data_IF_052344867759
#
_entry.id   IF_052344867759
#
_cell.length_a   1.000
_cell.length_b   1.000
_cell.length_c   1.000
_cell.angle_alpha   90.00
_cell.angle_beta   90.00
_cell.angle_gamma   90.00
#
_symmetry.space_group_name_H-M   'P 1'
#
loop_
_entity.id
_entity.type
_entity.pdbx_description
1 polymer ?
#
# COMPACT_ATOMS: atom_id res chain seq x y z
N UNK A 1 55.41 24.17 18.09
CA UNK A 1 53.59 23.79 17.93
C UNK A 1 53.50 23.19 16.84
N UNK A 2 53.53 21.77 17.30
CA UNK A 2 52.09 20.69 16.08
C UNK A 2 51.03 21.19 16.23
N UNK A 3 50.76 21.92 15.01
CA UNK A 3 49.12 21.66 15.13
C UNK A 3 48.50 20.22 14.25
N UNK A 4 48.15 19.23 15.35
CA UNK A 4 47.43 18.06 14.97
C UNK A 4 46.23 18.58 14.29
N UNK A 5 46.10 18.67 13.08
CA UNK A 5 44.50 18.58 12.19
C UNK A 5 44.24 17.50 12.23
N UNK A 6 43.47 16.61 13.13
CA UNK A 6 42.14 15.85 13.26
C UNK A 6 41.21 16.17 11.90
N UNK A 7 41.94 15.45 10.49
CA UNK A 7 40.43 15.29 9.52
C UNK A 7 39.28 14.94 10.32
N UNK A 8 38.71 16.10 10.41
CA UNK A 8 37.01 14.98 10.87
C UNK A 8 36.43 14.45 9.60
N UNK A 9 36.14 13.47 9.71
CA UNK A 9 35.51 12.83 8.55
C UNK A 9 33.75 13.45 8.72
N UNK A 10 33.63 14.55 8.20
CA UNK A 10 32.81 15.19 8.23
C UNK A 10 31.85 14.55 7.02
N UNK A 11 31.63 13.05 6.66
CA UNK A 11 30.38 12.79 5.83
C UNK A 11 28.99 12.80 6.09
N UNK A 12 28.25 13.39 4.64
CA UNK A 12 26.97 12.85 4.95
C UNK A 12 26.06 12.09 5.72
N UNK A 13 26.57 10.66 6.38
CA UNK A 13 26.05 9.84 7.11
C UNK A 13 27.02 9.66 8.16
N UNK A 14 28.00 10.46 8.66
CA UNK A 14 29.03 10.41 9.61
C UNK A 14 28.21 11.23 11.05
N UNK A 15 28.42 10.15 11.99
CA UNK A 15 27.48 10.44 13.66
C UNK A 15 28.51 9.59 14.64
N UNK A 16 28.94 10.68 15.17
CA UNK A 16 29.72 9.82 16.78
C UNK A 16 29.06 8.97 17.98
N UNK A 17 28.23 8.46 17.35
CA UNK A 17 27.20 7.67 17.99
C UNK A 17 28.08 6.28 17.72
N UNK A 18 28.60 5.55 18.79
CA UNK A 18 28.80 4.24 19.07
C UNK A 18 27.72 3.57 19.70
N UNK A 19 26.46 3.39 20.02
CA UNK A 19 25.69 2.88 20.40
C UNK A 19 24.23 2.25 18.84
N UNK A 20 23.84 1.01 19.26
CA UNK A 20 23.39 0.57 17.89
C UNK A 20 21.59 1.20 17.57
N UNK A 21 21.71 2.84 17.98
CA UNK A 21 20.17 3.51 17.41
C UNK A 21 19.82 3.10 16.42
N UNK A 22 20.38 2.36 15.10
CA UNK A 22 19.75 2.32 14.29
C UNK A 22 18.82 0.99 14.12
N UNK A 23 19.10 -0.06 15.05
CA UNK A 23 18.56 -1.55 14.74
C UNK A 23 16.79 -1.11 14.97
N UNK A 24 15.99 -0.14 15.91
CA UNK A 24 14.87 0.27 16.22
C UNK A 24 14.36 0.90 14.84
N UNK A 25 14.97 2.04 14.18
CA UNK A 25 14.00 2.45 13.03
C UNK A 25 14.43 1.45 11.82
N UNK A 26 15.07 0.62 12.06
CA UNK A 26 15.44 -0.26 10.65
C UNK A 26 14.73 -1.44 10.69
N UNK A 27 14.26 -1.91 11.72
CA UNK A 27 13.06 -2.88 12.22
C UNK A 27 11.87 -2.26 11.74
N UNK A 28 11.47 -1.12 11.93
CA UNK A 28 10.50 -0.50 11.47
C UNK A 28 9.97 0.03 10.09
N UNK A 29 11.47 0.55 9.65
CA UNK A 29 11.51 0.11 7.90
C UNK A 29 11.78 -1.62 7.76
N UNK A 30 11.66 -2.11 7.50
CA UNK A 30 11.50 -3.29 6.81
C UNK A 30 10.19 -3.67 7.33
N UNK A 31 9.22 -3.75 8.41
CA UNK A 31 8.08 -3.93 8.30
C UNK A 31 7.41 -2.86 7.27
N UNK A 32 7.62 -1.84 7.75
CA UNK A 32 7.04 -0.94 6.49
C UNK A 32 7.05 -1.12 4.93
N UNK A 33 8.45 -1.60 4.43
CA UNK A 33 8.78 -1.75 3.49
C UNK A 33 8.19 -3.34 2.48
N UNK A 34 7.96 -4.01 4.21
CA UNK A 34 7.19 -5.26 3.77
C UNK A 34 5.49 -4.86 3.39
N UNK A 35 5.37 -4.32 4.20
CA UNK A 35 4.00 -3.96 3.83
C UNK A 35 3.41 -2.71 2.95
N UNK A 36 3.83 -2.06 2.37
CA UNK A 36 4.39 -1.06 0.95
C UNK A 36 4.45 -2.56 -0.41
N UNK A 37 5.23 -3.22 -0.52
CA UNK A 37 5.46 -4.42 -1.40
C UNK A 37 4.26 -5.09 -1.52
N UNK A 38 3.75 -5.66 -0.33
CA UNK A 38 2.42 -6.27 -0.07
C UNK A 38 1.34 -5.77 -0.94
N UNK A 39 0.80 -4.19 -0.21
CA UNK A 39 -0.43 -3.64 -0.79
C UNK A 39 -0.01 -3.16 -2.10
N UNK A 40 1.40 -3.18 -2.69
CA UNK A 40 1.45 -2.71 -4.39
C UNK A 40 1.36 -3.78 -4.59
N UNK A 41 1.38 -5.23 -4.62
CA UNK A 41 0.73 -6.27 -5.13
C UNK A 41 -0.49 -6.49 -5.22
N UNK A 42 -0.92 -6.68 -4.11
CA UNK A 42 -2.16 -6.66 -3.86
C UNK A 42 -3.57 -5.68 -5.14
N UNK A 43 -2.68 -4.39 -4.81
CA UNK A 43 -3.24 -3.45 -5.64
C UNK A 43 -3.24 -3.62 -7.39
N UNK A 44 -2.07 -4.55 -7.63
CA UNK A 44 -2.29 -4.89 -9.05
C UNK A 44 -3.00 -6.38 -9.58
N UNK A 45 -3.25 -7.20 -8.63
CA UNK A 45 -3.29 -8.38 -8.48
C UNK A 45 -5.23 -8.12 -8.38
N UNK A 46 -5.60 -7.20 -8.03
CA UNK A 46 -7.29 -6.49 -7.72
C UNK A 46 -8.22 -8.26 -7.90
N UNK A 47 -8.00 -8.87 -7.75
CA UNK A 47 -8.93 -10.27 -6.96
C UNK A 47 -8.77 -10.80 -6.03
N UNK A 48 -10.22 -11.55 -5.60
CA UNK A 48 -10.18 -12.20 -4.07
C UNK A 48 -10.25 -11.67 -3.30
N UNK A 49 -10.61 -10.65 -2.90
CA UNK A 49 -10.81 -9.37 -2.20
C UNK A 49 -12.02 -9.44 -1.29
N UNK A 50 -13.06 -10.31 -1.85
CA UNK A 50 -14.26 -10.19 -1.09
C UNK A 50 -14.80 -11.68 -0.85
N UNK A 51 -15.89 -11.72 0.17
CA UNK A 51 -16.35 -13.28 0.65
C UNK A 51 -17.91 -12.78 1.20
N UNK A 52 -18.55 -13.30 0.09
CA UNK A 52 -20.10 -12.97 0.30
C UNK A 52 -20.23 -13.76 1.93
N UNK A 53 -19.79 -15.09 2.32
CA UNK A 53 -20.39 -15.97 3.70
C UNK A 53 -21.72 -15.68 3.33
N UNK A 54 -22.41 -16.06 2.47
CA UNK A 54 -23.83 -16.47 2.36
C UNK A 54 -24.66 -15.02 1.70
N UNK A 55 -23.89 -13.76 2.77
CA UNK A 55 -24.53 -12.56 2.61
C UNK A 55 -24.93 -11.39 0.99
N UNK A 56 -26.18 -11.62 0.47
CA UNK A 56 -26.07 -11.08 -0.23
C UNK A 56 -26.48 -9.47 -0.14
N UNK A 57 -26.58 -8.89 0.19
CA UNK A 57 -26.41 -7.22 1.08
C UNK A 57 -25.29 -7.19 2.02
N UNK A 58 -25.37 -5.91 3.29
CA UNK A 58 -24.45 -5.40 3.71
C UNK A 58 -24.21 -6.93 4.91
N UNK A 59 -22.89 -7.64 4.84
CA UNK A 59 -22.39 -8.53 5.40
C UNK A 59 -21.27 -9.43 4.87
N UNK A 60 -20.57 -9.08 3.59
CA UNK A 60 -19.69 -9.91 3.42
C UNK A 60 -18.23 -9.20 3.95
N UNK A 61 -17.13 -10.02 3.86
CA UNK A 61 -15.71 -9.72 4.29
C UNK A 61 -15.28 -8.99 3.01
N UNK A 62 -14.99 -7.97 3.39
CA UNK A 62 -14.00 -7.08 2.59
C UNK A 62 -12.99 -6.65 2.74
N UNK A 63 -11.67 -6.83 1.84
CA UNK A 63 -10.14 -6.14 2.61
C UNK A 63 -9.85 -4.74 2.53
N UNK A 64 -9.34 -4.53 3.50
CA UNK A 64 -9.23 -3.02 4.01
C UNK A 64 -8.65 -2.52 2.69
N UNK A 65 -8.17 -2.80 1.94
CA UNK A 65 -7.09 -2.08 1.17
C UNK A 65 -8.19 -1.81 -0.04
N UNK A 66 -9.22 -2.51 -0.06
CA UNK A 66 -10.20 -2.24 -1.18
C UNK A 66 -11.35 -1.09 -0.62
N UNK A 67 -11.41 -0.77 0.36
CA UNK A 67 -12.66 -0.80 1.26
C UNK A 67 -12.07 0.99 0.85
N UNK A 68 -13.26 1.97 1.18
CA UNK A 68 -14.73 2.00 0.01
C UNK A 68 -14.21 1.31 -1.33
N UNK A 69 -15.36 0.67 -1.47
CA UNK A 69 -15.03 0.58 -2.46
C UNK A 69 -15.96 1.70 -3.54
N UNK A 70 -15.21 2.12 -4.17
CA UNK A 70 -15.57 3.84 -5.11
C UNK A 70 -16.44 3.07 -6.29
N UNK A 71 -15.54 2.60 -7.12
CA UNK A 71 -15.65 1.73 -8.11
C UNK A 71 -15.54 0.51 -7.72
N UNK A 72 -16.05 -0.63 -9.04
CA UNK A 72 -15.68 -1.87 -9.41
C UNK A 72 -15.48 -2.20 -10.47
N UNK A 73 -14.45 -3.45 -10.58
CA UNK A 73 -14.74 -3.87 -11.69
C UNK A 73 -15.71 -5.30 -11.70
N UNK A 74 -16.31 -5.18 -12.39
CA UNK A 74 -17.47 -6.30 -13.04
C UNK A 74 -16.66 -7.54 -13.45
N UNK A 75 -16.73 -8.80 -13.48
CA UNK A 75 -16.62 -9.71 -13.64
C UNK A 75 -15.20 -10.52 -13.12
N UNK A 76 -14.57 -9.63 -12.13
CA UNK A 76 -13.37 -10.43 -11.60
C UNK A 76 -13.58 -11.20 -10.24
N UNK A 77 -12.82 -12.69 -10.34
CA UNK A 77 -13.17 -13.68 -9.06
C UNK A 77 -13.14 -13.06 -8.21
N UNK A 78 -13.75 -13.70 -7.21
CA UNK A 78 -13.93 -13.11 -5.62
C UNK A 78 -13.76 -11.60 -5.53
N UNK A 79 -14.26 -10.96 -6.92
CA UNK A 79 -14.32 -9.27 -6.37
C UNK A 79 -16.14 -8.74 -5.89
N UNK A 80 -15.95 -7.83 -5.29
CA UNK A 80 -17.48 -7.30 -4.44
C UNK A 80 -18.48 -6.77 -5.80
N UNK A 81 -19.60 -7.43 -5.41
CA UNK A 81 -21.00 -6.93 -6.35
C UNK A 81 -20.98 -5.52 -6.59
N UNK A 82 -21.79 -4.96 -7.58
CA UNK A 82 -21.77 -3.72 -7.84
C UNK A 82 -22.69 -2.71 -6.98
N UNK A 83 -23.87 -3.57 -6.39
CA UNK A 83 -24.37 -3.28 -5.60
C UNK A 83 -23.65 -2.75 -4.32
N UNK A 84 -22.38 -2.76 -4.32
CA UNK A 84 -21.43 -2.57 -2.41
C UNK A 84 -20.79 -1.20 -2.94
N UNK A 85 -20.82 -0.56 -4.05
CA UNK A 85 -19.61 0.12 -4.95
C UNK A 85 -20.52 1.80 -4.72
N UNK A 86 -19.97 2.73 -4.59
CA UNK A 86 -20.50 3.91 -4.32
C UNK A 86 -21.49 4.76 -5.54
N UNK A 87 -20.42 4.49 -6.92
CA UNK A 87 -20.19 5.19 -8.20
C UNK A 87 -20.88 4.43 -9.29
N UNK A 88 -20.91 2.92 -8.75
CA UNK A 88 -21.14 1.78 -9.47
C UNK A 88 -19.89 1.26 -9.96
N UNK A 89 -19.80 0.84 -11.57
CA UNK A 89 -18.68 0.02 -12.38
C UNK A 89 -17.61 0.99 -12.71
N UNK A 90 -16.37 0.48 -13.40
CA UNK A 90 -15.23 1.39 -14.01
C UNK A 90 -15.67 2.00 -14.22
N UNK A 91 -14.95 3.29 -14.39
CA UNK A 91 -15.10 4.13 -15.60
C UNK A 91 -14.66 3.69 -17.28
N UNK A 92 -15.43 3.91 -17.86
CA UNK A 92 -14.52 3.53 -19.18
C UNK A 92 -13.51 4.54 -20.29
N UNK A 93 -13.61 5.76 -19.47
CA UNK A 93 -12.19 6.79 -19.53
C UNK A 93 -11.18 6.40 -18.84
N UNK A 94 -11.23 5.80 -17.99
CA UNK A 94 -10.05 5.61 -17.06
C UNK A 94 -8.80 5.25 -17.74
N UNK A 95 -7.58 5.64 -17.45
CA UNK A 95 -6.62 5.58 -18.38
C UNK A 95 -5.94 4.04 -18.44
N UNK A 96 -6.02 3.59 -19.04
CA UNK A 96 -5.10 2.14 -19.18
C UNK A 96 -3.72 1.59 -19.20
N UNK A 97 -3.27 2.41 -18.39
CA UNK A 97 -1.36 2.68 -18.00
C UNK A 97 -1.80 2.53 -16.42
N UNK A 98 -2.94 2.58 -15.54
CA UNK A 98 -3.11 2.77 -14.35
C UNK A 98 -3.83 1.33 -14.32
N UNK A 99 -4.09 0.43 -13.42
CA UNK A 99 -4.99 -0.43 -13.02
C UNK A 99 -6.16 -0.09 -12.31
N UNK A 100 -7.28 -0.95 -13.29
CA UNK A 100 -8.58 -0.54 -12.70
C UNK A 100 -8.58 -1.59 -11.66
N UNK A 101 -8.49 -0.81 -10.88
CA UNK A 101 -8.78 -1.80 -9.30
C UNK A 101 -9.08 -1.49 -8.17
N UNK A 102 -10.02 -1.05 -7.05
CA UNK A 102 -10.84 -0.22 -5.91
C UNK A 102 -9.59 0.10 -4.69
N UNK A 103 -8.48 -0.80 -4.76
CA UNK A 103 -7.42 -0.47 -3.90
C UNK A 103 -6.38 0.76 -4.78
N UNK A 104 -6.24 0.73 -6.00
CA UNK A 104 -5.74 2.16 -6.37
C UNK A 104 -6.45 3.60 -6.06
N UNK A 105 -7.36 3.58 -6.04
CA UNK A 105 -8.16 4.88 -5.02
C UNK A 105 -7.75 5.32 -4.09
N UNK A 106 -7.28 4.38 -2.99
CA UNK A 106 -7.53 4.43 -1.84
C UNK A 106 -6.04 3.89 -1.49
N UNK A 107 -4.86 3.28 -2.09
CA UNK A 107 -3.57 3.25 -1.94
C UNK A 107 -2.52 4.30 -2.76
N UNK A 108 -3.45 5.24 -3.44
CA UNK A 108 -2.48 6.16 -4.24
C UNK A 108 -2.78 7.35 -3.52
N UNK A 109 -3.55 7.47 -2.16
CA UNK A 109 -3.25 8.84 -1.54
C UNK A 109 -2.16 9.05 -0.86
N UNK A 110 -2.14 10.03 -0.41
CA UNK A 110 -0.54 10.63 0.10
C UNK A 110 0.41 9.75 0.68
#
# INVERSE_FOLDING_TARGET
MTSNTSTENQGLLFTNRTDRWWIEPLWTGVGFLCFVIYTTWAMFQANNYWWSNGHAGFGGYLSPFYSPLIFVKEAVAGGAPVEHSWFGSWPSWWPKLIPASPAILILAGP
#
